data_IF_422547890947
#
_entry.id   IF_422547890947
#
_cell.length_a   1.000
_cell.length_b   1.000
_cell.length_c   1.000
_cell.angle_alpha   90.00
_cell.angle_beta   90.00
_cell.angle_gamma   90.00
#
_symmetry.space_group_name_H-M   'P 1'
#
loop_
_entity.id
_entity.type
_entity.pdbx_description
1 polymer ?
#
# COMPACT_ATOMS: atom_id res chain seq x y z
N UNK A 1 10.66 -23.58 12.32
CA UNK A 1 9.22 -23.45 11.23
C UNK A 1 7.73 -24.02 12.06
N UNK A 2 7.35 -23.23 12.88
CA UNK A 2 6.42 -23.75 13.92
C UNK A 2 4.63 -23.97 13.07
N UNK A 3 4.50 -24.68 13.55
CA UNK A 3 3.37 -25.23 12.60
C UNK A 3 2.23 -24.53 13.56
N UNK A 4 1.95 -23.01 12.43
CA UNK A 4 0.66 -22.20 12.38
C UNK A 4 -0.92 -23.25 12.18
N UNK A 5 -1.00 -22.95 13.71
CA UNK A 5 -2.05 -23.88 14.00
C UNK A 5 -3.35 -22.30 14.15
N UNK A 6 -4.37 -22.27 13.45
CA UNK A 6 -5.29 -21.42 13.84
C UNK A 6 -6.29 -21.75 14.69
N UNK A 7 -6.43 -21.05 15.15
CA UNK A 7 -7.51 -20.97 17.27
C UNK A 7 -8.76 -21.81 16.50
N UNK A 8 -8.89 -22.85 16.88
CA UNK A 8 -10.05 -23.90 16.97
C UNK A 8 -11.06 -23.29 16.62
N UNK A 9 -11.87 -22.21 17.28
CA UNK A 9 -13.04 -21.27 16.90
C UNK A 9 -13.12 -20.34 15.97
N UNK A 10 -12.11 -19.82 15.51
CA UNK A 10 -12.25 -19.44 13.88
C UNK A 10 -12.54 -20.41 12.72
N UNK A 11 -11.86 -21.98 12.96
CA UNK A 11 -12.55 -22.77 12.28
C UNK A 11 -13.80 -23.29 12.17
N UNK A 12 -14.03 -23.46 13.58
CA UNK A 12 -15.78 -23.43 13.47
C UNK A 12 -16.83 -22.62 13.19
N UNK A 13 -16.70 -21.47 13.21
CA UNK A 13 -17.20 -20.18 12.64
C UNK A 13 -16.96 -20.34 11.09
N UNK A 14 -16.13 -21.06 10.55
CA UNK A 14 -15.48 -21.04 8.87
C UNK A 14 -16.95 -22.22 8.50
N UNK A 15 -17.01 -23.37 9.71
CA UNK A 15 -17.77 -24.65 8.98
C UNK A 15 -19.08 -23.75 9.40
N UNK A 16 -19.64 -23.25 9.85
CA UNK A 16 -21.03 -22.54 10.02
C UNK A 16 -21.30 -21.43 9.16
N UNK A 17 -20.52 -20.79 8.89
CA UNK A 17 -21.07 -20.17 7.49
C UNK A 17 -20.25 -20.10 6.03
N UNK A 18 -20.82 -20.04 5.40
CA UNK A 18 -20.04 -19.80 4.00
C UNK A 18 -18.91 -19.05 3.69
N UNK A 19 -17.79 -19.95 3.38
CA UNK A 19 -16.29 -19.34 3.80
C UNK A 19 -16.37 -18.23 2.38
N UNK A 20 -16.83 -17.90 1.73
CA UNK A 20 -17.03 -16.94 0.64
C UNK A 20 -17.16 -15.36 1.46
N UNK A 21 -18.66 -16.19 2.25
CA UNK A 21 -19.42 -14.58 2.51
C UNK A 21 -18.31 -14.07 3.83
N UNK A 22 -17.89 -15.39 4.50
CA UNK A 22 -17.04 -14.90 5.89
C UNK A 22 -15.62 -14.18 5.42
N UNK A 23 -14.46 -14.49 4.40
CA UNK A 23 -14.12 -13.71 3.32
C UNK A 23 -14.31 -12.27 3.34
N UNK A 24 -15.55 -12.04 2.57
CA UNK A 24 -16.37 -10.62 2.23
C UNK A 24 -16.13 -9.83 3.63
N UNK A 25 -16.79 -10.17 4.66
CA UNK A 25 -16.81 -10.13 5.99
C UNK A 25 -15.73 -9.26 6.92
N UNK A 26 -14.45 -10.40 6.49
CA UNK A 26 -13.01 -10.20 6.71
C UNK A 26 -12.29 -9.23 5.88
N UNK A 27 -12.27 -9.08 4.54
CA UNK A 27 -12.05 -7.82 3.60
C UNK A 27 -12.82 -6.60 3.88
N UNK A 28 -13.90 -6.66 4.15
CA UNK A 28 -14.64 -5.41 4.72
C UNK A 28 -14.33 -4.30 6.20
N UNK A 29 -13.44 -5.94 7.06
CA UNK A 29 -12.95 -5.49 8.33
C UNK A 29 -11.78 -4.54 8.12
N UNK A 30 -11.43 -5.77 7.05
CA UNK A 30 -9.83 -4.96 6.86
C UNK A 30 -9.56 -3.84 6.17
N UNK A 31 -10.53 -3.48 5.45
CA UNK A 31 -10.60 -2.12 4.51
C UNK A 31 -11.31 -1.21 5.83
N UNK A 32 -12.00 -1.50 6.68
CA UNK A 32 -12.43 -0.50 7.66
C UNK A 32 -11.29 0.12 8.52
N UNK A 33 -10.75 -0.73 9.07
CA UNK A 33 -9.18 -0.13 9.87
C UNK A 33 -8.25 0.39 9.41
N UNK A 34 -8.25 -0.06 8.23
CA UNK A 34 -6.99 0.72 7.32
C UNK A 34 -7.92 2.44 7.05
N UNK A 35 -9.26 2.44 7.36
CA UNK A 35 -9.83 3.89 7.01
C UNK A 35 -9.85 4.14 8.65
N UNK A 36 -9.87 3.61 9.38
CA UNK A 36 -9.43 4.43 10.53
C UNK A 36 -8.28 5.03 10.51
N UNK A 37 -7.28 3.86 10.25
CA UNK A 37 -5.99 4.72 10.43
C UNK A 37 -5.64 5.46 9.17
N UNK A 38 -6.10 5.76 8.63
CA UNK A 38 -5.74 7.30 7.38
C UNK A 38 -6.66 8.38 8.19
N UNK A 39 -7.89 8.35 8.61
CA UNK A 39 -8.78 8.92 9.38
C UNK A 39 -7.64 9.70 10.82
N UNK A 40 -7.13 8.45 11.30
CA UNK A 40 -6.25 9.00 12.50
C UNK A 40 -4.83 9.95 11.87
N UNK A 41 -4.35 9.13 10.73
CA UNK A 41 -3.58 9.84 10.25
C UNK A 41 -3.71 11.52 9.49
N UNK A 42 -4.77 11.78 9.06
CA UNK A 42 -5.18 12.83 9.04
C UNK A 42 -5.46 13.93 10.16
N UNK A 43 -5.48 13.30 11.10
CA UNK A 43 -5.26 14.60 12.24
C UNK A 43 -4.49 15.18 12.81
N UNK A 44 -3.00 14.50 11.99
CA UNK A 44 -2.16 15.09 12.39
C UNK A 44 -0.75 15.61 11.09
N UNK A 45 -1.31 15.00 9.83
CA UNK A 45 -0.93 15.64 8.79
C UNK A 45 -1.86 16.16 7.65
N UNK A 46 -0.63 16.73 7.20
CA UNK A 46 -1.80 17.35 5.51
C UNK A 46 -1.67 16.22 4.63
N UNK A 47 -2.84 16.28 3.42
CA UNK A 47 -3.00 15.30 3.10
C UNK A 47 -1.74 14.33 2.17
N UNK A 48 -1.13 15.45 1.74
CA UNK A 48 0.22 14.77 0.90
C UNK A 48 0.94 14.21 1.73
N UNK A 49 2.05 14.96 3.00
CA UNK A 49 2.47 14.03 4.14
C UNK A 49 2.19 12.77 4.52
N UNK A 50 0.38 12.60 4.14
CA UNK A 50 0.09 11.35 4.92
C UNK A 50 0.12 10.52 3.62
N UNK A 51 -0.22 11.03 2.89
CA UNK A 51 -0.17 9.93 1.62
C UNK A 51 1.43 9.46 1.40
N UNK A 52 2.34 10.87 1.80
CA UNK A 52 3.58 10.30 0.80
C UNK A 52 4.39 9.56 2.35
N UNK A 53 4.17 9.53 3.50
CA UNK A 53 4.43 8.58 4.41
C UNK A 53 3.66 7.19 4.59
N UNK A 54 2.78 7.04 4.13
CA UNK A 54 2.32 5.78 3.77
C UNK A 54 2.72 5.12 2.61
N UNK A 55 2.78 5.56 1.48
CA UNK A 55 4.02 5.27 0.12
C UNK A 55 5.14 4.73 0.77
N UNK A 56 5.96 5.61 1.17
CA UNK A 56 7.08 5.21 1.60
C UNK A 56 7.51 4.13 2.55
N UNK A 57 6.51 4.19 3.79
CA UNK A 57 6.30 2.63 4.62
C UNK A 57 6.20 1.75 3.50
N UNK A 58 5.21 1.58 2.63
CA UNK A 58 5.03 0.34 2.02
C UNK A 58 6.09 -0.45 0.89
N UNK A 59 7.14 0.88 0.59
CA UNK A 59 8.17 -0.02 -0.29
C UNK A 59 9.11 -0.01 0.82
N UNK A 60 9.11 -0.36 1.92
CA UNK A 60 9.94 -1.26 3.02
C UNK A 60 9.53 -2.66 3.20
N UNK A 61 7.88 -3.64 2.90
CA UNK A 61 7.80 -4.77 3.33
C UNK A 61 8.29 -5.28 4.88
N UNK A 62 7.79 -5.86 4.48
CA UNK A 62 8.57 -6.54 6.08
C UNK A 62 9.19 -6.12 6.88
N UNK A 63 10.64 -5.95 6.10
CA UNK A 63 11.69 -5.80 6.46
C UNK A 63 12.64 -4.51 7.03
N UNK A 64 12.03 -3.65 6.11
CA UNK A 64 12.96 -2.27 5.88
C UNK A 64 11.32 -1.25 5.94
N UNK A 65 10.05 -1.24 6.62
CA UNK A 65 9.10 -0.26 6.80
C UNK A 65 8.93 0.50 7.67
N UNK A 66 9.93 0.75 8.94
CA UNK A 66 10.44 1.25 9.87
C UNK A 66 11.32 2.62 9.69
N UNK A 67 12.46 2.07 8.78
CA UNK A 67 13.56 2.86 7.92
C UNK A 67 12.60 3.78 6.97
N UNK A 68 11.72 3.35 6.22
CA UNK A 68 11.26 4.24 5.54
C UNK A 68 10.33 5.00 5.56
N UNK A 69 9.72 4.77 6.84
CA UNK A 69 8.97 5.71 7.65
C UNK A 69 9.86 7.06 8.22
N UNK A 70 10.71 6.34 8.82
CA UNK A 70 11.89 7.21 9.15
C UNK A 70 12.45 8.30 8.76
N UNK A 71 13.20 7.55 7.24
CA UNK A 71 13.06 8.33 6.16
C UNK A 71 12.57 9.39 5.47
N UNK A 72 10.96 8.90 5.53
CA UNK A 72 9.86 9.94 5.03
C UNK A 72 9.70 11.16 6.29
N UNK A 73 9.87 10.81 7.45
CA UNK A 73 10.02 11.64 8.26
C UNK A 73 11.16 12.96 8.51
N UNK A 74 12.02 12.71 7.93
CA UNK A 74 13.62 13.52 8.31
C UNK A 74 13.69 13.84 6.74
N UNK A 75 13.49 13.93 5.96
CA UNK A 75 13.09 14.34 4.43
C UNK A 75 11.70 14.38 3.93
N UNK A 76 10.77 15.46 4.34
CA UNK A 76 9.33 15.44 4.11
C UNK A 76 8.96 15.47 3.03
N UNK A 77 7.56 15.66 2.54
CA UNK A 77 7.28 15.38 0.68
C UNK A 77 7.56 16.77 0.18
N UNK A 78 6.66 17.96 1.72
CA UNK A 78 6.86 19.01 0.87
C UNK A 78 9.06 19.35 0.76
N UNK A 79 9.58 19.44 1.35
CA UNK A 79 10.97 19.03 1.23
C UNK A 79 11.65 18.85 -0.13
N UNK A 80 10.51 17.50 -0.70
CA UNK A 80 11.34 16.82 -1.73
C UNK A 80 10.81 17.73 -3.05
N UNK A 81 9.65 18.09 -3.20
CA UNK A 81 9.05 18.73 -4.22
C UNK A 81 9.38 20.49 -4.24
N UNK A 82 10.58 20.72 -3.77
CA UNK A 82 11.44 22.00 -3.86
C UNK A 82 12.14 21.70 -5.24
N UNK A 83 12.80 20.31 -5.21
CA UNK A 83 13.69 20.26 -6.20
C UNK A 83 12.82 19.65 -7.30
N UNK A 84 11.98 18.91 -7.31
CA UNK A 84 11.20 18.85 -8.95
C UNK A 84 11.61 17.99 -10.00
N UNK A 85 13.17 17.82 -9.80
CA UNK A 85 13.78 16.89 -10.78
C UNK A 85 13.97 15.41 -10.58
N UNK A 86 13.82 14.32 -10.93
CA UNK A 86 13.78 13.27 -10.71
C UNK A 86 15.60 12.53 -10.06
N UNK A 87 16.12 13.12 -10.37
CA UNK A 87 17.92 12.39 -10.02
C UNK A 87 18.31 13.22 -8.75
N UNK A 88 17.70 14.77 -8.54
CA UNK A 88 17.89 15.02 -7.54
C UNK A 88 16.88 14.37 -6.20
N UNK A 89 15.38 14.02 -6.83
CA UNK A 89 15.31 13.42 -5.60
C UNK A 89 15.95 12.53 -5.18
N UNK A 90 16.18 11.79 -6.44
CA UNK A 90 16.79 10.13 -5.92
C UNK A 90 18.17 10.19 -4.95
N UNK A 91 18.61 11.04 -5.37
CA UNK A 91 19.98 11.48 -4.80
C UNK A 91 19.58 12.49 -3.24
N UNK A 92 18.50 12.88 -2.52
CA UNK A 92 18.06 13.09 -1.73
C UNK A 92 17.68 12.25 -0.70
N UNK A 93 16.91 11.38 -1.54
CA UNK A 93 16.40 10.15 -0.37
C UNK A 93 17.58 9.44 -0.09
N UNK A 94 18.33 9.06 -1.00
CA UNK A 94 19.61 8.15 -1.02
C UNK A 94 20.27 8.76 0.03
N UNK A 95 20.68 9.99 0.10
CA UNK A 95 21.86 11.02 1.08
C UNK A 95 21.01 10.83 2.21
N UNK A 96 19.98 10.85 2.58
CA UNK A 96 19.23 10.96 3.75
C UNK A 96 19.09 9.70 4.62
N UNK A 97 18.83 8.64 3.33
CA UNK A 97 19.08 7.33 3.90
C UNK A 97 20.15 6.82 4.34
N UNK A 98 21.27 7.69 4.44
CA UNK A 98 22.39 7.16 4.81
C UNK A 98 23.15 5.80 3.51
N UNK A 99 22.54 5.93 2.44
CA UNK A 99 22.75 4.89 1.52
C UNK A 99 24.71 5.25 0.56
N UNK A 100 24.08 6.41 0.17
CA UNK A 100 25.38 7.54 -0.81
C UNK A 100 26.12 8.32 0.49
N UNK A 101 27.34 8.96 0.36
CA UNK A 101 28.19 9.88 0.91
C UNK A 101 28.30 10.77 0.00
N UNK A 102 28.53 10.79 -1.39
CA UNK A 102 28.53 11.98 -1.94
C UNK A 102 27.30 12.93 -1.83
N UNK A 103 27.74 14.12 -1.80
CA UNK A 103 27.16 15.37 -1.63
C UNK A 103 26.66 16.01 -3.17
N UNK A 104 27.10 15.40 -3.94
CA UNK A 104 27.64 16.12 -5.25
C UNK A 104 26.54 15.91 -6.16
N UNK A 105 25.85 16.61 -7.11
CA UNK A 105 24.42 17.20 -7.26
C UNK A 105 23.39 17.48 -6.33
N UNK A 106 24.12 17.40 -4.65
CA UNK A 106 22.32 17.71 -4.21
C UNK A 106 22.28 19.28 -3.80
N UNK A 107 21.33 20.20 -3.64
CA UNK A 107 20.72 21.55 -4.14
C UNK A 107 22.05 22.16 -2.40
N UNK A 108 22.67 23.31 -2.99
CA UNK A 108 23.33 24.09 -2.43
C UNK A 108 22.85 24.24 -0.95
N UNK A 109 21.66 24.41 -0.46
CA UNK A 109 21.05 24.55 0.36
C UNK A 109 20.74 23.23 1.15
N UNK A 110 20.61 22.16 0.46
CA UNK A 110 20.18 20.67 1.05
C UNK A 110 20.80 20.39 2.33
N UNK A 111 20.03 20.37 3.51
CA UNK A 111 20.97 20.29 5.02
C UNK A 111 21.35 18.76 5.04
N UNK A 112 23.04 18.58 4.75
CA UNK A 112 23.20 17.45 4.86
C UNK A 112 23.89 17.25 6.40
N UNK A 113 23.63 17.30 7.19
CA UNK A 113 23.86 17.67 9.10
C UNK A 113 22.87 16.27 9.50
N UNK A 114 21.29 15.87 9.08
CA UNK A 114 21.07 15.40 9.48
C UNK A 114 20.67 13.94 8.38
N UNK A 115 21.07 12.99 8.52
CA UNK A 115 21.36 11.67 7.86
C UNK A 115 20.92 10.15 8.53
N UNK A 116 20.27 9.39 8.50
CA UNK A 116 20.48 7.71 8.92
C UNK A 116 21.90 6.96 8.70
N UNK A 117 21.73 6.03 9.72
CA UNK A 117 23.16 5.37 9.66
C UNK A 117 22.90 4.07 8.62
N UNK A 118 23.76 3.80 7.80
CA UNK A 118 23.52 3.06 6.62
C UNK A 118 23.33 1.45 6.95
N UNK A 119 23.59 1.00 8.41
CA UNK A 119 23.14 -0.30 8.98
C UNK A 119 22.06 -0.55 9.21
N UNK A 120 21.43 0.70 9.72
CA UNK A 120 19.59 0.38 9.78
C UNK A 120 18.73 -0.45 8.90
N UNK A 121 19.72 -0.09 7.64
CA UNK A 121 19.01 -1.13 6.74
C UNK A 121 19.09 -2.60 6.91
N UNK A 122 18.11 -3.20 6.35
CA UNK A 122 18.33 -4.87 6.28
C UNK A 122 18.42 -5.17 4.93
N UNK A 123 19.18 -5.71 4.50
CA UNK A 123 19.53 -6.69 3.33
C UNK A 123 19.40 -8.35 3.49
N UNK A 124 19.46 -8.75 4.31
CA UNK A 124 19.59 -10.25 4.82
C UNK A 124 17.80 -10.57 4.57
N UNK A 125 17.73 -11.68 3.30
CA UNK A 125 16.79 -11.86 3.34
C UNK A 125 15.80 -11.18 2.59
N UNK A 126 16.18 -10.26 2.23
CA UNK A 126 15.79 -9.08 1.38
C UNK A 126 15.79 -9.50 -0.18
N UNK A 127 14.92 -9.68 -1.12
CA UNK A 127 15.47 -10.31 -2.61
C UNK A 127 16.17 -8.44 -3.13
N UNK A 128 17.28 -8.59 -4.26
CA UNK A 128 17.97 -7.31 -4.87
C UNK A 128 16.98 -6.15 -5.73
N UNK A 129 15.97 -6.61 -6.29
CA UNK A 129 14.73 -5.58 -6.33
C UNK A 129 14.16 -5.31 -5.95
N UNK A 130 14.37 -5.27 -3.92
CA UNK A 130 13.78 -4.94 -3.16
C UNK A 130 14.72 -4.29 -2.12
N UNK A 131 16.21 -3.94 -2.29
CA UNK A 131 16.73 -3.05 -1.99
C UNK A 131 16.17 -1.94 -1.84
N UNK A 132 16.53 -0.76 -0.85
CA UNK A 132 16.43 0.32 -0.24
C UNK A 132 16.63 1.74 -1.86
N UNK A 133 17.77 1.23 -2.39
CA UNK A 133 18.18 2.05 -3.41
C UNK A 133 17.66 1.82 -4.61
N UNK A 134 16.74 0.30 -5.00
CA UNK A 134 16.27 0.18 -6.10
C UNK A 134 15.12 1.00 -5.51
N UNK A 135 14.23 0.82 -4.39
CA UNK A 135 12.95 0.79 -4.36
C UNK A 135 13.01 3.27 -4.10
N UNK A 136 13.88 3.28 -3.55
CA UNK A 136 13.78 4.93 -3.68
C UNK A 136 14.25 5.32 -5.20
N UNK A 137 15.20 5.08 -6.07
CA UNK A 137 15.31 4.97 -7.63
C UNK A 137 14.03 4.42 -8.46
N UNK A 138 13.15 3.97 -8.11
CA UNK A 138 11.63 3.49 -8.74
C UNK A 138 10.88 4.57 -8.07
N UNK A 139 10.93 4.59 -7.14
CA UNK A 139 9.70 5.92 -6.54
C UNK A 139 10.01 7.10 -7.13
N UNK A 140 11.21 8.12 -7.20
CA UNK A 140 11.43 8.98 -7.51
C UNK A 140 11.21 9.61 -8.52
N UNK A 141 10.62 8.94 -9.67
CA UNK A 141 10.01 9.28 -11.02
C UNK A 141 8.69 9.35 -10.42
N UNK A 142 7.96 9.11 -9.66
CA UNK A 142 6.48 9.38 -9.29
C UNK A 142 6.49 10.41 -8.42
N UNK A 143 7.35 10.90 -7.38
CA UNK A 143 7.40 12.16 -6.56
C UNK A 143 7.92 13.03 -7.38
N UNK A 144 9.00 13.14 -8.45
CA UNK A 144 9.07 14.04 -9.30
C UNK A 144 7.47 14.60 -10.09
N UNK A 145 6.84 13.88 -10.72
CA UNK A 145 6.01 13.75 -11.33
C UNK A 145 4.62 14.28 -10.53
N UNK A 146 4.15 14.19 -9.27
CA UNK A 146 3.55 14.21 -8.12
C UNK A 146 3.59 16.00 -7.53
N UNK A 147 5.38 16.20 -7.49
CA UNK A 147 5.26 17.58 -7.09
C UNK A 147 4.78 19.11 -7.76
N UNK A 148 3.78 18.80 -8.87
CA UNK A 148 3.47 19.56 -9.66
C UNK A 148 2.24 20.19 -8.79
N UNK A 149 1.23 19.28 -8.81
CA UNK A 149 0.04 19.51 -7.29
C UNK A 149 -0.16 18.90 -6.46
N UNK A 150 0.74 17.92 -5.87
CA UNK A 150 0.45 17.12 -4.78
C UNK A 150 0.34 15.90 -5.14
N UNK A 151 0.84 14.85 -4.05
CA UNK A 151 -0.12 13.25 -4.49
C UNK A 151 -1.64 13.03 -4.52
N UNK A 152 -1.97 13.98 -3.21
CA UNK A 152 -3.10 14.35 -2.98
C UNK A 152 -4.24 14.66 -4.91
N UNK A 153 -3.87 15.57 -4.86
CA UNK A 153 -4.38 15.94 -6.11
C UNK A 153 -4.49 15.16 -7.51
N UNK A 154 -3.00 14.37 -7.42
CA UNK A 154 -2.65 13.74 -8.55
C UNK A 154 -3.75 12.49 -8.45
N UNK A 155 -3.96 11.68 -7.48
CA UNK A 155 -4.74 10.81 -7.42
C UNK A 155 -5.82 10.82 -7.36
N UNK A 156 -6.83 12.39 -7.00
CA UNK A 156 -8.33 12.64 -6.84
C UNK A 156 -8.96 13.00 -8.28
N UNK A 157 -7.58 13.59 -9.09
CA UNK A 157 -8.30 13.55 -10.48
C UNK A 157 -8.54 12.60 -11.09
N UNK A 158 -7.17 11.60 -11.48
CA UNK A 158 -7.27 10.20 -11.70
C UNK A 158 -8.32 9.02 -11.15
N UNK A 159 -9.01 9.50 -10.43
CA UNK A 159 -9.94 8.68 -9.66
C UNK A 159 -11.57 9.01 -10.43
N UNK A 160 -11.79 10.24 -10.27
CA UNK A 160 -12.57 11.28 -10.15
C UNK A 160 -12.69 10.84 -12.49
N UNK A 161 -11.61 11.41 -13.01
CA UNK A 161 -11.92 11.24 -14.59
C UNK A 161 -11.88 9.70 -14.94
N UNK A 162 -11.70 8.57 -13.98
CA UNK A 162 -11.65 7.06 -14.37
C UNK A 162 -13.57 6.12 -13.85
N UNK A 163 -14.27 7.96 -13.01
CA UNK A 163 -15.38 6.93 -12.74
C UNK A 163 -16.56 6.60 -13.62
N UNK A 164 -16.96 5.77 -13.19
CA UNK A 164 -17.92 4.88 -14.18
C UNK A 164 -18.91 4.46 -13.26
N UNK A 165 -20.57 4.07 -13.50
CA UNK A 165 -21.34 3.75 -12.97
C UNK A 165 -21.74 2.34 -13.34
N UNK A 166 -21.13 1.74 -14.01
CA UNK A 166 -21.37 0.38 -14.69
C UNK A 166 -19.24 -0.22 -14.60
N UNK A 167 -19.34 -1.03 -13.55
CA UNK A 167 -18.48 -1.90 -13.44
C UNK A 167 -18.73 -3.49 -13.65
N UNK A 168 -17.05 -4.36 -13.95
CA UNK A 168 -17.40 -5.24 -14.17
C UNK A 168 -16.05 -5.99 -13.51
N UNK A 169 -15.73 -7.58 -13.44
CA UNK A 169 -14.57 -7.96 -13.22
C UNK A 169 -13.83 -7.27 -13.84
N UNK A 170 -13.36 -7.18 -15.61
CA UNK A 170 -12.99 -7.07 -16.62
C UNK A 170 -12.17 -5.28 -16.73
N UNK A 171 -13.55 -4.24 -16.54
CA UNK A 171 -13.15 -2.96 -16.54
C UNK A 171 -12.41 -3.15 -15.28
N UNK A 172 -13.17 -3.33 -13.98
CA UNK A 172 -12.51 -2.63 -12.68
C UNK A 172 -11.15 -3.14 -12.22
N UNK A 173 -10.26 -3.69 -13.66
CA UNK A 173 -9.10 -4.10 -13.14
C UNK A 173 -8.11 -3.23 -14.44
N UNK A 174 -8.90 -2.61 -15.45
CA UNK A 174 -8.24 -1.90 -16.22
C UNK A 174 -8.41 -0.41 -15.84
N UNK A 175 -9.62 0.42 -14.72
CA UNK A 175 -9.73 1.37 -14.21
C UNK A 175 -8.60 1.36 -13.17
N UNK A 176 -8.66 0.52 -12.33
CA UNK A 176 -7.49 0.83 -11.03
C UNK A 176 -5.74 0.65 -11.94
N UNK A 177 -5.58 0.21 -12.86
CA UNK A 177 -4.56 -0.07 -14.11
C UNK A 177 -4.17 1.86 -14.46
N UNK A 178 -5.17 1.83 -14.76
CA UNK A 178 -4.90 3.44 -15.39
C UNK A 178 -4.85 4.60 -14.35
N UNK A 179 -5.58 4.22 -13.48
CA UNK A 179 -5.16 5.11 -12.06
C UNK A 179 -3.42 5.09 -11.00
N UNK A 180 -3.23 3.64 -11.46
CA UNK A 180 -1.85 3.63 -11.24
C UNK A 180 -0.47 3.84 -12.01
N UNK A 181 -1.22 4.24 -13.12
CA UNK A 181 -0.21 3.81 -14.25
C UNK A 181 0.62 5.35 -14.32
N UNK A 182 1.74 5.14 -13.17
CA UNK A 182 3.41 6.48 -13.02
C UNK A 182 4.62 6.12 -13.15
N UNK A 183 4.90 7.01 -13.44
CA UNK A 183 6.36 6.76 -13.48
C UNK A 183 7.33 6.01 -11.99
N UNK A 184 8.30 5.29 -12.59
CA UNK A 184 8.97 4.09 -11.77
C UNK A 184 8.06 2.98 -10.69
N UNK A 185 7.02 3.00 -10.89
CA UNK A 185 6.04 1.66 -10.40
C UNK A 185 6.35 1.09 -10.78
N UNK A 186 6.36 -0.31 -11.31
CA UNK A 186 5.43 -1.27 -11.89
C UNK A 186 4.23 -2.05 -11.35
N UNK A 187 3.23 -2.26 -12.09
CA UNK A 187 1.46 -2.69 -12.32
C UNK A 187 1.27 -3.40 -10.68
N UNK A 188 2.11 -4.53 -10.09
CA UNK A 188 2.22 -4.94 -9.15
C UNK A 188 2.13 -4.16 -7.91
N UNK A 189 2.85 -3.17 -7.89
CA UNK A 189 3.41 -2.78 -6.70
C UNK A 189 2.44 -1.14 -6.54
N UNK A 190 2.19 -1.00 -7.89
CA UNK A 190 0.96 -0.32 -7.91
C UNK A 190 -0.37 -0.31 -7.37
N UNK A 191 -0.74 -1.38 -7.90
CA UNK A 191 -1.76 -2.55 -7.01
C UNK A 191 -2.22 -2.04 -5.38
N UNK A 192 -0.96 -2.80 -4.77
CA UNK A 192 -0.79 -3.19 -3.55
C UNK A 192 -0.38 -1.55 -2.99
N UNK A 193 -0.21 -0.44 -3.43
CA UNK A 193 -0.22 0.80 -3.14
C UNK A 193 -1.87 1.21 -3.15
N UNK A 194 -2.18 0.80 -4.46
CA UNK A 194 -3.74 1.53 -4.33
C UNK A 194 -4.83 0.89 -3.35
N UNK A 195 -4.67 -0.63 -3.12
CA UNK A 195 -5.65 -1.05 -2.30
C UNK A 195 -5.33 -0.87 -0.89
N UNK A 196 -4.05 -0.87 -0.66
CA UNK A 196 -3.67 -0.81 1.05
C UNK A 196 -3.71 0.92 1.23
N UNK A 197 -3.39 1.57 0.27
CA UNK A 197 -2.91 2.98 0.81
C UNK A 197 -4.46 3.98 0.20
N UNK A 198 -4.20 3.88 -1.33
CA UNK A 198 -4.86 5.27 -1.86
C UNK A 198 -6.96 4.52 -1.56
N UNK A 199 -7.06 3.42 -1.91
CA UNK A 199 -8.63 2.81 -1.91
C UNK A 199 -9.13 3.53 -0.54
N UNK A 200 -8.78 3.22 0.66
CA UNK A 200 -8.50 3.80 2.55
C UNK A 200 -8.58 5.22 2.16
N UNK A 201 -7.65 5.80 1.61
CA UNK A 201 -7.63 7.38 2.00
C UNK A 201 -8.81 7.98 1.30
N UNK A 202 -9.10 7.79 -0.16
CA UNK A 202 -9.77 8.33 -1.19
C UNK A 202 -11.03 8.10 -0.22
N UNK A 203 -11.50 6.88 -0.42
CA UNK A 203 -12.98 6.46 0.68
C UNK A 203 -13.40 7.81 1.79
N UNK A 204 -12.15 8.27 2.47
CA UNK A 204 -12.03 8.61 3.93
C UNK A 204 -12.61 10.09 3.49
N UNK A 205 -11.52 10.80 2.31
CA UNK A 205 -11.28 11.90 1.70
C UNK A 205 -13.23 12.19 1.25
N UNK A 206 -13.38 11.36 0.09
CA UNK A 206 -14.69 10.99 -0.66
C UNK A 206 -15.93 11.38 0.25
N UNK A 207 -15.72 10.07 1.41
CA UNK A 207 -16.89 10.59 2.26
C UNK A 207 -17.20 11.81 3.13
N UNK A 208 -16.32 12.70 3.18
CA UNK A 208 -16.10 13.80 3.98
C UNK A 208 -16.78 14.88 3.07
N UNK A 209 -16.43 14.63 1.73
CA UNK A 209 -16.82 15.66 0.82
C UNK A 209 -18.46 15.50 0.29
N UNK A 210 -18.86 14.47 1.10
CA UNK A 210 -20.02 14.05 0.17
C UNK A 210 -20.09 12.99 -0.73
N UNK A 211 -19.23 12.93 -1.54
CA UNK A 211 -19.21 12.26 -3.04
C UNK A 211 -19.74 10.94 -2.64
N UNK A 212 -21.14 10.61 -2.66
CA UNK A 212 -21.48 9.04 -2.59
C UNK A 212 -21.47 8.77 -3.35
N UNK A 213 -21.64 8.98 -4.37
CA UNK A 213 -21.21 8.03 -5.81
C UNK A 213 -19.39 7.69 -6.37
N UNK A 214 -18.75 8.18 -5.47
CA UNK A 214 -17.37 8.28 -5.77
C UNK A 214 -17.07 7.02 -4.88
N UNK A 215 -17.50 7.16 -3.79
CA UNK A 215 -17.41 5.78 -2.83
C UNK A 215 -17.77 4.56 -2.98
N UNK A 216 -19.09 4.56 -3.55
CA UNK A 216 -19.80 3.74 -4.54
C UNK A 216 -19.34 2.95 -5.52
N UNK A 217 -18.20 3.87 -6.23
CA UNK A 217 -17.33 3.01 -7.28
C UNK A 217 -16.40 2.58 -6.63
N UNK A 218 -15.77 3.30 -5.59
CA UNK A 218 -14.24 2.65 -4.75
C UNK A 218 -14.99 1.27 -4.41
N UNK A 219 -16.14 1.28 -3.83
CA UNK A 219 -16.33 -0.11 -3.35
C UNK A 219 -16.55 -1.34 -4.21
N UNK A 220 -17.21 -0.78 -5.52
CA UNK A 220 -17.47 -1.47 -6.52
C UNK A 220 -16.19 -1.96 -7.05
N UNK A 221 -14.86 -1.11 -7.39
CA UNK A 221 -13.36 -1.32 -7.32
C UNK A 221 -13.00 -3.09 -6.58
N UNK A 222 -13.19 -2.27 -5.21
CA UNK A 222 -12.62 -3.32 -4.29
C UNK A 222 -13.44 -4.60 -4.09
N UNK A 223 -14.71 -4.59 -4.79
CA UNK A 223 -15.59 -6.27 -4.82
C UNK A 223 -15.31 -6.49 -6.18
N UNK A 224 -15.23 -5.44 -7.02
CA UNK A 224 -14.96 -6.79 -8.56
C UNK A 224 -13.78 -6.90 -8.70
N UNK A 225 -12.25 -5.98 -8.40
CA UNK A 225 -10.91 -6.34 -9.07
C UNK A 225 -10.75 -7.72 -8.38
N UNK A 226 -9.86 -8.69 -9.37
CA UNK A 226 -9.03 -9.80 -9.07
C UNK A 226 -8.36 -9.94 -8.05
N UNK A 227 -7.64 -10.50 -7.61
CA UNK A 227 -7.34 -10.62 -5.99
C UNK A 227 -5.67 -10.40 -6.64
N UNK A 228 -4.78 -9.71 -5.49
CA UNK A 228 -3.80 -9.51 -6.02
C UNK A 228 -1.99 -10.81 -6.29
N UNK A 229 -1.16 -10.55 -6.41
CA UNK A 229 -0.74 -11.24 -6.31
C UNK A 229 -0.18 -12.34 -4.74
N UNK A 230 0.32 -13.54 -5.21
CA UNK A 230 0.01 -14.70 -3.43
C UNK A 230 1.39 -13.92 -3.24
N UNK A 231 1.17 -13.95 -1.70
CA UNK A 231 2.49 -13.71 -0.73
C UNK A 231 2.77 -14.92 -0.06
N UNK A 232 3.47 -14.57 0.86
CA UNK A 232 3.57 -15.99 1.93
C UNK A 232 2.51 -15.96 2.87
N UNK A 233 1.56 -15.27 2.98
CA UNK A 233 0.45 -15.47 3.89
C UNK A 233 -0.48 -15.64 2.85
N UNK A 234 -0.78 -15.28 1.86
CA UNK A 234 -2.10 -16.26 1.44
C UNK A 234 -1.79 -17.46 0.57
N UNK A 235 -0.44 -17.56 0.78
CA UNK A 235 -0.12 -19.10 -0.04
C UNK A 235 -0.50 -19.85 1.08
N UNK A 236 -0.01 -19.30 2.39
CA UNK A 236 -0.36 -20.13 3.72
C UNK A 236 -1.36 -20.51 3.53
N UNK A 237 -2.56 -19.56 4.03
CA UNK A 237 -3.71 -19.61 4.48
C UNK A 237 -4.58 -20.57 3.37
N UNK A 238 -4.04 -20.02 1.90
CA UNK A 238 -4.72 -20.42 0.73
C UNK A 238 -4.95 -22.33 0.83
N UNK A 239 -4.02 -22.94 1.16
CA UNK A 239 -2.86 -24.37 1.02
C UNK A 239 -3.89 -24.80 3.04
N UNK A 240 -3.79 -23.50 3.77
CA UNK A 240 -4.42 -24.55 4.92
C UNK A 240 -6.76 -25.12 4.60
N UNK A 241 -7.02 -23.60 4.14
CA UNK A 241 -8.31 -23.77 4.04
C UNK A 241 -8.65 -24.61 2.83
N UNK A 242 -7.98 -24.51 1.82
CA UNK A 242 -9.14 -25.20 0.60
C UNK A 242 -7.96 -26.71 0.24
N UNK A 243 -7.54 -26.95 0.91
CA UNK A 243 -6.69 -28.54 0.60
C UNK A 243 -7.08 -29.53 -0.61
N UNK A 244 -8.77 -29.35 -1.12
CA UNK A 244 -9.22 -30.22 -1.95
C UNK A 244 -10.41 -29.11 -2.80
N UNK A 245 -10.42 -28.13 -2.70
CA UNK A 245 -11.36 -27.08 -3.02
C UNK A 245 -10.61 -26.40 -4.07
N UNK A 246 -11.11 -26.14 -5.62
CA UNK A 246 -10.71 -25.17 -6.42
C UNK A 246 -10.57 -23.69 -5.71
N UNK A 247 -9.09 -23.55 -4.92
CA UNK A 247 -9.11 -21.99 -4.45
C UNK A 247 -9.06 -20.86 -5.42
N UNK A 248 -9.26 -21.21 -6.49
CA UNK A 248 -9.34 -20.20 -7.84
C UNK A 248 -10.95 -19.42 -7.24
N UNK A 249 -11.75 -20.86 -7.22
CA UNK A 249 -13.40 -20.22 -7.26
C UNK A 249 -13.92 -19.56 -6.19
N UNK A 250 -13.02 -19.11 -5.14
CA UNK A 250 -13.53 -18.50 -3.61
C UNK A 250 -12.39 -17.90 -3.74
N UNK A 251 -11.29 -17.69 -3.61
CA UNK A 251 -10.61 -16.22 -3.74
C UNK A 251 -10.71 -15.40 -4.92
N UNK A 252 -12.17 -14.76 -5.31
CA UNK A 252 -12.21 -14.47 -7.09
C UNK A 252 -11.88 -12.72 -6.98
N UNK A 253 -11.73 -11.91 -5.68
CA UNK A 253 -11.92 -10.43 -5.78
C UNK A 253 -10.28 -10.43 -4.95
N UNK A 254 -10.10 -8.72 -4.45
CA UNK A 254 -9.23 -8.57 -3.64
C UNK A 254 -9.56 -8.29 -2.24
N UNK A 255 -11.31 -7.92 -2.62
CA UNK A 255 -12.14 -8.23 -1.06
C UNK A 255 -11.32 -9.70 -0.38
N UNK A 256 -11.57 -10.52 -0.99
CA UNK A 256 -11.60 -11.96 -0.37
C UNK A 256 -10.03 -12.19 0.07
N UNK A 257 -9.41 -11.39 -1.25
CA UNK A 257 -8.01 -11.54 -0.86
C UNK A 257 -7.37 -11.06 0.57
N UNK A 258 -8.24 -10.01 1.36
CA UNK A 258 -7.92 -9.24 1.81
C UNK A 258 -8.65 -9.69 3.30
N UNK A 259 -9.31 -10.84 2.47
CA UNK A 259 -10.38 -11.39 4.10
C UNK A 259 -9.27 -12.18 3.98
N UNK A 260 -8.43 -12.90 3.76
CA UNK A 260 -7.39 -14.33 3.45
C UNK A 260 -6.55 -13.66 4.43
N UNK A 261 -6.11 -12.36 4.25
CA UNK A 261 -4.69 -11.54 5.43
C UNK A 261 -5.45 -11.25 6.51
N UNK A 262 -6.45 -10.85 6.97
CA UNK A 262 -7.13 -10.30 8.10
C UNK A 262 -7.13 -11.97 8.74
N UNK A 263 -7.83 -12.66 8.41
CA UNK A 263 -8.02 -13.90 9.10
C UNK A 263 -6.77 -14.71 9.52
N UNK A 264 -5.40 -14.34 8.90
CA UNK A 264 -4.53 -15.27 9.33
C UNK A 264 -4.16 -13.61 10.34
N UNK A 265 -4.29 -12.36 10.21
CA UNK A 265 -3.97 -11.51 11.11
C UNK A 265 -4.20 -11.83 12.57
N UNK A 266 -5.62 -12.29 12.61
CA UNK A 266 -6.50 -12.84 13.95
C UNK A 266 -6.36 -14.01 14.17
N UNK A 267 -5.61 -14.80 13.59
CA UNK A 267 -5.33 -16.39 13.50
C UNK A 267 -3.79 -16.16 14.42
N UNK A 268 -3.11 -15.19 14.46
CA UNK A 268 -2.06 -15.58 14.34
C UNK A 268 -1.18 -14.65 15.19
N UNK A 269 -1.91 -13.47 15.68
CA UNK A 269 -1.23 -12.19 16.30
C UNK A 269 -1.97 -11.17 17.26
N UNK A 270 -3.57 -11.68 17.75
CA UNK A 270 -4.05 -10.93 18.31
C UNK A 270 -4.45 -9.80 18.07
N UNK A 271 -4.37 -9.40 16.91
CA UNK A 271 -5.15 -7.91 16.10
C UNK A 271 -4.30 -6.68 15.60
N UNK A 272 -2.95 -7.57 15.61
CA UNK A 272 -1.92 -6.40 15.04
C UNK A 272 -2.10 -5.93 13.33
N UNK A 273 -1.83 -5.17 12.91
CA UNK A 273 -1.85 -5.11 11.43
C UNK A 273 -0.65 -4.85 10.90
N UNK A 274 0.14 -6.18 10.38
CA UNK A 274 0.41 -6.13 9.19
C UNK A 274 0.20 -5.13 7.89
N UNK A 275 0.30 -4.09 7.71
CA UNK A 275 0.16 -3.51 6.08
C UNK A 275 0.98 -4.61 4.98
N UNK A 276 0.74 -5.63 5.01
CA UNK A 276 1.26 -6.85 3.75
C UNK A 276 -0.13 -6.90 3.11
#
# INVERSE_FOLDING_TARGET
MESLEVKPYLLKELYQKDIDTYLDQLGEKRLLNKKERMRNLLKIAQPDEALYREIMLSLGYKKNKIQFQELAMILPYSEICKFKDQEIIEKALLYRGGLINSKSGLPKDFDVSLKMKKNVWKYQGVRPPNFPERRIKSISGFFSESCENGIYEFFRQRIQENFTSSLNKKNASQIVNRIISFKGIGQARGLEIFFNILLPFYKVIFEKDGQIEIVKFLDALYDNHPPLADNSITKAMKKKLFKDKREADIVTSVKRYMGLIQLYNESTKGGEDDNT
#
